data_IF_139348890200
#
_entry.id   IF_139348890200
#
_cell.length_a   1.000
_cell.length_b   1.000
_cell.length_c   1.000
_cell.angle_alpha   90.00
_cell.angle_beta   90.00
_cell.angle_gamma   90.00
#
_symmetry.space_group_name_H-M   'P 1'
#
loop_
_entity.id
_entity.type
_entity.pdbx_description
1 polymer ?
#
# COMPACT_ATOMS: atom_id res chain seq x y z
N UNK A 1 -12.55 -7.22 26.89
CA UNK A 1 -11.96 -7.58 25.61
C UNK A 1 -10.83 -6.46 24.91
N UNK A 2 -9.81 -7.04 25.25
CA UNK A 2 -8.80 -6.19 25.27
C UNK A 2 -8.33 -5.48 23.59
N UNK A 3 -8.36 -4.30 23.54
CA UNK A 3 -8.47 -3.98 21.83
C UNK A 3 -6.99 -4.63 21.75
N UNK A 4 -6.40 -3.97 19.96
CA UNK A 4 -4.97 -4.39 19.61
C UNK A 4 -4.10 -3.79 19.74
N UNK A 5 -3.11 -4.68 20.34
CA UNK A 5 -2.10 -3.93 20.92
C UNK A 5 -0.86 -4.24 19.55
N UNK A 6 -0.49 -2.56 19.49
CA UNK A 6 0.96 -2.01 18.87
C UNK A 6 1.97 -2.43 19.50
N UNK A 7 3.10 -3.17 18.46
CA UNK A 7 4.25 -3.48 18.47
C UNK A 7 5.58 -2.90 18.15
N UNK A 8 6.50 -2.95 18.37
CA UNK A 8 7.46 -2.44 17.82
C UNK A 8 7.39 -0.84 17.18
N UNK A 9 7.94 -0.35 18.66
CA UNK A 9 7.68 1.34 18.77
C UNK A 9 9.21 1.90 18.40
N UNK A 10 10.18 1.20 18.24
CA UNK A 10 11.67 1.85 18.20
C UNK A 10 11.83 2.46 17.39
N UNK A 11 10.77 2.85 16.28
CA UNK A 11 11.22 3.59 15.16
C UNK A 11 10.24 4.77 15.20
N UNK A 12 9.07 4.59 15.70
CA UNK A 12 8.44 5.69 16.02
C UNK A 12 8.77 7.25 16.13
N UNK A 13 8.07 7.78 15.66
CA UNK A 13 8.70 9.67 15.53
C UNK A 13 7.40 10.35 14.94
N UNK A 14 7.33 11.45 15.43
CA UNK A 14 6.42 12.78 15.00
C UNK A 14 6.65 12.75 13.85
N UNK A 15 5.59 12.56 12.85
CA UNK A 15 5.64 12.39 11.51
C UNK A 15 4.66 12.57 10.05
N UNK A 16 4.98 12.52 9.45
CA UNK A 16 3.58 12.81 8.53
C UNK A 16 2.41 11.63 9.06
N UNK A 17 1.47 11.72 8.89
CA UNK A 17 0.37 10.56 8.91
C UNK A 17 0.26 10.09 8.42
N UNK A 18 0.40 10.48 6.60
CA UNK A 18 0.42 9.79 5.08
C UNK A 18 1.68 8.77 5.02
N UNK A 19 2.55 8.46 6.26
CA UNK A 19 3.39 7.72 5.81
C UNK A 19 3.38 6.24 6.43
N UNK A 20 2.25 6.29 7.62
CA UNK A 20 1.85 5.11 8.05
C UNK A 20 1.02 4.28 7.27
N UNK A 21 0.14 5.65 6.82
CA UNK A 21 -1.07 4.39 5.98
C UNK A 21 -0.93 3.98 4.83
N UNK A 22 -0.23 4.47 4.63
CA UNK A 22 0.76 3.88 3.32
C UNK A 22 1.57 2.79 3.30
N UNK A 23 2.52 3.16 4.43
CA UNK A 23 3.19 1.38 5.21
C UNK A 23 2.26 0.69 5.35
N UNK A 24 1.16 0.58 5.99
CA UNK A 24 0.43 -0.30 5.98
C UNK A 24 -0.69 -0.95 4.72
N UNK A 25 -1.07 0.36 3.50
CA UNK A 25 -1.84 -0.27 2.83
C UNK A 25 -0.63 -0.91 2.08
N UNK A 26 0.51 -0.93 1.41
CA UNK A 26 1.41 -1.23 0.49
C UNK A 26 1.69 -2.45 0.71
N UNK A 27 1.05 -3.37 1.91
CA UNK A 27 1.08 -4.83 2.43
C UNK A 27 0.10 -5.74 1.99
N UNK A 28 -0.91 -4.90 2.07
CA UNK A 28 -2.31 -5.72 1.27
C UNK A 28 -2.16 -5.53 -0.01
N UNK A 29 -1.37 -4.57 -0.89
CA UNK A 29 -1.04 -5.25 -2.32
C UNK A 29 -0.04 -5.74 -2.62
N UNK A 30 1.08 -6.08 -2.04
CA UNK A 30 1.94 -6.97 -1.78
C UNK A 30 1.64 -8.59 -1.67
N UNK A 31 0.67 -8.42 -0.70
CA UNK A 31 0.14 -9.87 -0.20
C UNK A 31 -0.89 -10.02 -1.20
N UNK A 32 -1.48 -9.55 -2.37
CA UNK A 32 -2.20 -10.02 -3.48
C UNK A 32 -1.61 -10.84 -4.43
N UNK A 33 0.40 -10.69 -3.97
CA UNK A 33 1.20 -11.48 -4.79
C UNK A 33 1.16 -12.98 -4.26
N UNK A 34 1.72 -12.74 -2.95
CA UNK A 34 2.26 -13.78 -2.02
C UNK A 34 0.91 -14.59 -2.32
N UNK A 35 -0.46 -14.66 -1.86
CA UNK A 35 -1.60 -15.50 -1.75
C UNK A 35 -3.24 -15.17 -2.90
N UNK A 36 -2.62 -15.42 -4.35
CA UNK A 36 -3.12 -14.90 -5.60
C UNK A 36 -4.61 -15.23 -5.26
N UNK A 37 -5.12 -16.55 -4.24
CA UNK A 37 -6.52 -16.83 -3.87
C UNK A 37 -7.47 -15.70 -3.14
N UNK A 38 -6.65 -15.38 -2.58
CA UNK A 38 -7.32 -14.27 -1.51
C UNK A 38 -6.73 -12.52 -1.81
N UNK A 39 -6.43 -12.34 -3.07
CA UNK A 39 -5.77 -10.96 -3.61
C UNK A 39 -7.42 -9.95 -3.44
N UNK A 40 -8.34 -10.32 -3.28
CA UNK A 40 -9.86 -10.12 -3.52
C UNK A 40 -9.89 -9.59 -2.16
N UNK A 41 -9.83 -10.43 -1.44
CA UNK A 41 -10.03 -10.08 0.48
C UNK A 41 -8.99 -9.75 0.72
N UNK A 42 -7.37 -9.38 0.09
CA UNK A 42 -6.33 -8.53 0.62
C UNK A 42 -7.17 -7.05 0.23
N UNK A 43 -7.15 -6.68 -1.07
CA UNK A 43 -7.97 -5.09 -1.91
C UNK A 43 -9.40 -4.80 -0.97
N UNK A 44 -9.82 -5.58 -0.56
CA UNK A 44 -10.98 -4.83 0.51
C UNK A 44 -10.79 -5.04 1.62
N UNK A 45 -9.77 -5.32 2.30
CA UNK A 45 -8.68 -4.83 3.77
C UNK A 45 -8.18 -3.84 3.23
N UNK A 46 -7.66 -3.64 2.04
CA UNK A 46 -7.13 -1.89 1.65
C UNK A 46 -8.36 -0.84 1.58
N UNK A 47 -9.42 -0.91 1.21
CA UNK A 47 -10.15 -0.17 1.38
C UNK A 47 -11.45 0.27 2.90
N UNK A 48 -11.31 -1.13 3.88
CA UNK A 48 -11.78 -0.99 4.74
C UNK A 48 -10.83 0.00 5.71
N UNK A 49 -9.68 -0.35 5.22
CA UNK A 49 -8.57 0.15 6.29
C UNK A 49 -8.98 2.08 5.63
N UNK A 50 -8.36 2.65 4.38
CA UNK A 50 -8.24 3.57 3.51
C UNK A 50 -9.65 4.68 4.16
N UNK A 51 -11.19 3.57 4.14
CA UNK A 51 -12.25 3.92 4.37
C UNK A 51 -11.97 4.70 6.04
N UNK A 52 -11.93 3.71 7.05
CA UNK A 52 -11.90 3.48 8.48
C UNK A 52 -10.87 4.87 8.85
N UNK A 53 -9.67 4.49 8.22
CA UNK A 53 -8.84 6.26 8.32
C UNK A 53 -9.26 7.61 8.29
N UNK A 54 -10.19 7.60 7.16
CA UNK A 54 -10.11 8.59 6.13
C UNK A 54 -11.76 9.21 7.09
N UNK A 55 -12.63 8.31 7.51
CA UNK A 55 -13.95 8.85 8.71
C UNK A 55 -13.12 8.82 9.99
N UNK A 56 -12.44 8.22 10.32
CA UNK A 56 -12.30 8.62 11.69
C UNK A 56 -11.32 9.89 11.87
N UNK A 57 -10.41 10.12 11.21
CA UNK A 57 -9.49 11.32 10.96
C UNK A 57 -9.91 12.98 10.65
N UNK A 58 -10.84 13.01 9.82
CA UNK A 58 -11.78 14.31 10.09
C UNK A 58 -11.47 15.18 8.67
N UNK A 59 -11.71 16.55 8.99
CA UNK A 59 -11.42 16.86 7.95
C UNK A 59 -9.71 17.53 7.60
N UNK A 60 -8.60 17.28 8.64
CA UNK A 60 -7.67 17.47 8.39
C UNK A 60 -7.06 16.34 7.54
N UNK A 61 -7.99 15.19 6.89
CA UNK A 61 -7.53 13.87 6.45
C UNK A 61 -7.76 14.56 4.28
N UNK A 62 -8.18 15.53 3.71
CA UNK A 62 -8.36 15.36 2.66
C UNK A 62 -6.79 15.66 1.94
N UNK A 63 -5.76 16.57 2.81
CA UNK A 63 -4.69 16.21 2.35
C UNK A 63 -3.51 15.12 2.89
N UNK A 64 -4.46 14.32 3.21
CA UNK A 64 -3.61 13.02 3.97
C UNK A 64 -3.90 11.88 2.86
N UNK A 65 -5.31 12.11 2.44
CA UNK A 65 -5.76 10.88 1.21
C UNK A 65 -4.08 11.39 -0.23
N UNK A 66 -4.29 12.22 -0.66
CA UNK A 66 -3.77 12.43 -1.80
C UNK A 66 -1.84 12.43 -1.20
N UNK A 67 -1.48 13.10 -0.08
CA UNK A 67 -0.06 12.47 0.63
C UNK A 67 0.24 10.69 0.42
N UNK A 68 -0.91 10.12 0.84
CA UNK A 68 -0.59 8.58 1.03
C UNK A 68 -0.70 7.96 -0.65
N UNK A 69 -1.51 8.68 -1.45
CA UNK A 69 -1.60 7.91 -3.11
C UNK A 69 -0.20 8.24 -3.32
N UNK A 70 0.36 9.40 -2.86
CA UNK A 70 1.57 9.91 -3.63
C UNK A 70 3.03 8.79 -2.96
N UNK A 71 3.19 8.68 -1.58
CA UNK A 71 4.03 8.20 -0.81
C UNK A 71 3.67 6.37 -1.24
N UNK A 72 2.66 6.11 -1.51
CA UNK A 72 2.09 4.60 -1.98
C UNK A 72 3.40 3.75 -2.89
N UNK A 73 3.53 4.26 -4.06
CA UNK A 73 4.42 3.13 -5.49
C UNK A 73 5.58 3.39 -4.32
N UNK A 74 5.97 4.92 -4.05
CA UNK A 74 7.33 4.30 -3.48
C UNK A 74 7.84 3.59 -2.35
N UNK A 75 6.86 3.64 -1.11
CA UNK A 75 6.86 2.78 -0.17
C UNK A 75 7.09 1.12 -1.06
N UNK A 76 5.71 1.44 -1.93
CA UNK A 76 5.21 -0.20 -2.70
C UNK A 76 6.80 -0.89 -3.37
N UNK A 77 7.49 0.04 -4.36
CA UNK A 77 9.17 -0.10 -4.88
C UNK A 77 10.06 -0.79 -3.70
N UNK A 78 9.85 0.13 -2.49
CA UNK A 78 10.76 -0.33 -1.94
C UNK A 78 10.70 -1.62 -1.14
N UNK A 79 9.96 -1.78 -0.90
CA UNK A 79 10.03 -3.14 -0.18
C UNK A 79 10.18 -4.60 -1.20
N UNK A 80 10.67 -4.61 -2.42
CA UNK A 80 11.44 -4.83 -3.87
C UNK A 80 12.34 -4.80 -3.87
N UNK A 81 12.79 -3.46 -4.05
CA UNK A 81 14.32 -2.72 -4.21
C UNK A 81 14.91 -2.08 -3.42
N UNK A 82 14.42 -1.46 -2.07
CA UNK A 82 15.04 -1.28 -1.17
C UNK A 82 15.86 -2.05 0.00
N UNK A 83 16.18 -1.73 1.04
CA UNK A 83 17.31 -1.95 1.75
C UNK A 83 16.38 -3.35 2.79
N UNK A 84 15.38 -3.00 2.99
CA UNK A 84 14.65 -4.24 3.64
C UNK A 84 13.37 -4.64 2.94
N UNK A 85 13.71 -5.83 1.88
CA UNK A 85 12.54 -6.09 0.90
C UNK A 85 11.74 -7.27 1.71
N UNK A 86 10.41 -7.31 1.17
CA UNK A 86 9.65 -8.53 1.97
C UNK A 86 9.93 -9.73 1.70
N UNK A 87 10.40 -10.88 2.42
CA UNK A 87 10.84 -12.03 2.45
C UNK A 87 10.17 -12.66 1.80
N UNK A 88 8.36 -12.15 1.53
CA UNK A 88 7.50 -13.61 1.20
C UNK A 88 7.75 -13.56 -0.62
N UNK A 89 8.18 -12.14 -0.86
CA UNK A 89 8.04 -12.53 -2.66
C UNK A 89 9.39 -12.76 -3.14
N UNK A 90 9.85 -13.87 -3.53
CA UNK A 90 10.88 -14.01 -4.33
C UNK A 90 10.87 -14.40 -5.75
N UNK A 91 9.36 -14.41 -6.24
CA UNK A 91 9.14 -14.54 -7.74
C UNK A 91 9.55 -13.20 -8.44
N UNK A 92 10.31 -13.46 -10.00
CA UNK A 92 10.86 -12.62 -10.54
C UNK A 92 9.53 -11.79 -11.50
N UNK A 93 8.90 -12.42 -11.36
CA UNK A 93 7.98 -12.09 -12.34
C UNK A 93 6.97 -11.16 -11.85
N UNK A 94 6.78 -11.17 -10.00
CA UNK A 94 6.04 -10.43 -9.42
C UNK A 94 6.78 -9.55 -8.92
N UNK A 95 7.88 -9.31 -8.46
CA UNK A 95 8.82 -8.31 -8.26
C UNK A 95 8.47 -7.45 -9.47
N UNK A 96 8.94 -7.58 -10.85
CA UNK A 96 8.60 -7.16 -11.69
C UNK A 96 7.46 -6.29 -12.29
N UNK A 97 5.98 -7.12 -11.63
CA UNK A 97 5.03 -6.64 -11.73
C UNK A 97 5.08 -5.03 -10.46
N UNK A 98 5.69 -5.28 -9.46
CA UNK A 98 5.87 -4.37 -8.02
C UNK A 98 6.24 -3.07 -9.20
N UNK A 99 7.76 -3.37 -9.67
CA UNK A 99 8.19 -2.27 -9.98
C UNK A 99 7.88 -1.73 -11.33
N UNK A 100 6.88 -2.06 -11.94
CA UNK A 100 5.89 -1.82 -13.55
C UNK A 100 5.47 -0.57 -13.01
N UNK A 101 3.84 -0.71 -12.27
CA UNK A 101 3.07 -0.11 -11.15
C UNK A 101 3.71 0.90 -10.40
N UNK A 102 4.54 0.55 -9.49
CA UNK A 102 5.57 1.68 -8.71
C UNK A 102 5.98 2.32 -10.10
N UNK A 103 6.97 2.01 -10.77
CA UNK A 103 7.06 3.75 -11.50
C UNK A 103 5.90 4.13 -12.45
N UNK A 104 5.13 3.55 -13.08
CA UNK A 104 3.94 4.27 -13.68
C UNK A 104 3.30 5.34 -12.48
N UNK A 105 3.03 4.70 -11.38
CA UNK A 105 2.62 5.55 -10.42
C UNK A 105 3.85 6.75 -9.94
N UNK A 106 4.76 6.73 -9.88
CA UNK A 106 5.59 7.98 -9.89
C UNK A 106 6.04 8.67 -10.87
N UNK A 107 5.70 8.28 -12.28
CA UNK A 107 6.12 8.84 -13.50
C UNK A 107 4.53 10.05 -13.29
N UNK A 108 3.31 9.22 -13.35
CA UNK A 108 1.97 9.73 -13.53
C UNK A 108 1.16 9.54 -11.92
N UNK A 109 1.57 10.38 -10.93
CA UNK A 109 1.00 10.32 -9.59
C UNK A 109 -0.51 10.51 -9.77
N UNK A 110 -1.31 9.64 -9.07
CA UNK A 110 -2.80 9.74 -8.64
C UNK A 110 -2.94 9.85 -7.68
N UNK A 111 -3.52 10.95 -7.08
CA UNK A 111 -4.72 11.50 -6.55
C UNK A 111 -5.39 11.00 -5.27
N UNK A 112 -6.01 9.84 -5.32
CA UNK A 112 -7.00 9.03 -4.63
C UNK A 112 -6.12 7.29 -4.31
N UNK A 113 -6.43 7.35 -2.91
CA UNK A 113 -6.10 6.09 -2.94
C UNK A 113 -6.47 4.62 -3.90
N UNK A 114 -8.28 5.09 -4.34
CA UNK A 114 -8.92 4.36 -5.35
C UNK A 114 -7.87 4.41 -6.77
N UNK A 115 -7.52 5.44 -7.19
CA UNK A 115 -6.95 5.82 -8.15
C UNK A 115 -5.54 4.36 -8.37
N UNK A 116 -4.89 4.64 -7.45
CA UNK A 116 -3.50 3.46 -6.82
C UNK A 116 -4.05 2.06 -6.47
N UNK A 117 -4.83 1.69 -6.03
CA UNK A 117 -5.65 0.04 -6.27
C UNK A 117 -5.99 -0.38 -7.26
N UNK A 118 -7.01 0.96 -8.39
CA UNK A 118 -7.13 0.43 -8.98
C UNK A 118 -6.21 0.41 -10.17
N UNK A 119 -4.91 1.09 -10.05
CA UNK A 119 -4.09 0.47 -10.76
C UNK A 119 -3.26 -0.91 -10.65
N UNK A 120 -3.07 -1.41 -9.48
CA UNK A 120 -2.51 -2.63 -8.74
C UNK A 120 -3.27 -3.85 -9.55
N UNK A 121 -4.92 -3.32 -9.35
CA UNK A 121 -5.83 -4.39 -9.72
C UNK A 121 -6.05 -4.28 -11.22
N UNK A 122 -5.55 -3.48 -12.03
CA UNK A 122 -4.91 -4.26 -13.49
C UNK A 122 -4.38 -4.40 -13.85
N UNK A 123 -3.22 -4.23 -13.26
CA UNK A 123 -1.87 -5.13 -13.53
C UNK A 123 -2.36 -6.60 -13.05
N UNK A 124 -2.40 -6.78 -11.78
CA UNK A 124 -2.79 -8.10 -11.23
C UNK A 124 -4.03 -8.98 -12.44
N UNK A 125 -4.95 -8.29 -13.21
CA UNK A 125 -5.84 -8.66 -14.51
C UNK A 125 -5.00 -9.23 -15.30
N UNK A 126 -4.25 -7.96 -15.94
CA UNK A 126 -2.89 -8.30 -16.84
C UNK A 126 -2.27 -9.44 -17.02
N UNK A 127 -1.85 -9.74 -16.14
CA UNK A 127 -1.15 -11.34 -16.10
C UNK A 127 -2.32 -12.81 -16.14
N UNK A 128 -3.15 -12.65 -16.89
CA UNK A 128 -3.81 -14.11 -17.16
C UNK A 128 -3.80 -14.29 -18.65
#
# INVERSE_FOLDING_TARGET
ADGPVFLDAECAWFGDPAFDLAFCLNHFLLKCLWTPAAAEDFLTCFDAMASAYVETAGAALEAVECRTAHLLPGLFLARVDGKSPVEYLSDAADIERVRRVSKALLNEPVDTLDGARGAWQRELNSGI
#
